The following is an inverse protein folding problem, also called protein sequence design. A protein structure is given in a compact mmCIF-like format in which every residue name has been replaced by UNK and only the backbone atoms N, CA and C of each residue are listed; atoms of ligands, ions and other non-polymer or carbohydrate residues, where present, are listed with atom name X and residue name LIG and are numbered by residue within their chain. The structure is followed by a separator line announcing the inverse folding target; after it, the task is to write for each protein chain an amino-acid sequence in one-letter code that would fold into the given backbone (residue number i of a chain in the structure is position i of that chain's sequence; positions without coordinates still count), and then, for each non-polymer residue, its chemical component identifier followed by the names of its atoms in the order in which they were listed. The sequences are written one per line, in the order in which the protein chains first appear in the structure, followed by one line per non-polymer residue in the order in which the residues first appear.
data_IF_299226819015
#
_entry.id   IF_299226819015
#
_cell.length_a   1.000
_cell.length_b   1.000
_cell.length_c   1.000
_cell.angle_alpha   90.00
_cell.angle_beta   90.00
_cell.angle_gamma   90.00
#
_symmetry.space_group_name_H-M   'P 1'
#
loop_
_entity.id
_entity.type
_entity.pdbx_description
1 polymer ?
#
# COMPACT_ATOMS: atom_id res chain seq x y z
N UNK A 1 59.05 8.07 -59.82
CA UNK A 1 58.89 7.42 -58.63
C UNK A 1 57.89 7.43 -57.79
N UNK A 2 56.83 6.58 -57.69
CA UNK A 2 55.21 7.06 -56.80
C UNK A 2 55.44 6.23 -55.82
N UNK A 3 55.33 6.52 -55.23
CA UNK A 3 55.14 5.82 -53.47
C UNK A 3 53.55 5.47 -53.26
N UNK A 4 53.35 4.11 -53.22
CA UNK A 4 52.02 3.28 -53.12
C UNK A 4 51.56 3.81 -51.71
N UNK A 5 50.54 4.07 -51.46
CA UNK A 5 50.09 4.16 -50.16
C UNK A 5 49.45 2.59 -49.50
N UNK A 6 49.74 2.02 -47.70
CA UNK A 6 50.05 1.00 -46.73
C UNK A 6 48.81 0.58 -47.27
N UNK A 7 48.37 -1.10 -47.31
CA UNK A 7 46.99 -1.54 -47.00
C UNK A 7 46.12 -1.31 -45.91
N UNK A 8 45.21 -0.88 -45.98
CA UNK A 8 44.27 -0.86 -45.06
C UNK A 8 44.26 -2.84 -44.02
N UNK A 9 44.04 -2.70 -42.82
CA UNK A 9 43.98 -3.96 -42.21
C UNK A 9 42.57 -4.56 -42.29
N UNK A 10 42.31 -5.60 -42.96
CA UNK A 10 40.78 -6.00 -43.06
C UNK A 10 40.57 -6.16 -41.69
N UNK A 11 38.90 -5.61 -41.56
CA UNK A 11 38.17 -5.43 -40.64
C UNK A 11 37.95 -6.99 -39.53
N UNK A 12 38.80 -7.06 -38.60
CA UNK A 12 37.93 -8.01 -37.44
C UNK A 12 36.38 -7.91 -37.32
N UNK A 13 35.72 -8.20 -37.33
CA UNK A 13 34.63 -8.27 -37.09
C UNK A 13 34.24 -7.90 -35.13
N UNK A 14 33.87 -7.02 -34.68
CA UNK A 14 33.40 -7.21 -33.19
C UNK A 14 32.86 -8.54 -33.18
N UNK A 15 33.39 -9.30 -31.78
CA UNK A 15 32.09 -10.10 -31.80
C UNK A 15 31.06 -9.57 -31.00
N UNK A 16 29.82 -9.43 -31.63
CA UNK A 16 28.21 -9.49 -30.96
C UNK A 16 28.05 -9.95 -29.53
N UNK A 17 28.42 -8.99 -28.79
CA UNK A 17 28.23 -9.19 -27.12
C UNK A 17 26.55 -9.84 -27.00
N UNK A 18 26.43 -11.00 -27.11
CA UNK A 18 25.29 -11.80 -25.95
C UNK A 18 25.27 -10.62 -25.05
N UNK A 19 23.88 -10.91 -24.79
CA UNK A 19 23.26 -10.18 -23.65
C UNK A 19 23.88 -10.19 -22.56
N UNK A 20 24.54 -8.81 -22.05
CA UNK A 20 25.37 -9.14 -20.82
C UNK A 20 24.80 -9.91 -19.77
N UNK A 21 25.52 -10.84 -19.03
CA UNK A 21 25.22 -11.58 -17.58
C UNK A 21 24.19 -10.67 -17.08
N UNK A 22 24.39 -9.60 -17.04
CA UNK A 22 24.10 -8.77 -16.33
C UNK A 22 22.26 -8.24 -16.60
N UNK A 23 22.04 -8.35 -18.01
CA UNK A 23 21.37 -7.75 -18.50
C UNK A 23 20.11 -9.03 -18.45
N UNK A 24 20.54 -10.19 -18.36
CA UNK A 24 19.79 -11.61 -18.28
C UNK A 24 19.62 -11.67 -16.86
N UNK A 25 19.94 -11.62 -15.49
CA UNK A 25 19.47 -11.13 -14.43
C UNK A 25 18.71 -10.13 -13.74
N UNK A 26 18.94 -9.54 -14.38
CA UNK A 26 17.52 -8.10 -14.31
C UNK A 26 16.45 -8.48 -15.08
N UNK A 27 16.41 -8.81 -16.21
CA UNK A 27 15.57 -9.18 -16.94
C UNK A 27 14.87 -10.44 -16.04
N UNK A 28 15.22 -11.54 -15.68
CA UNK A 28 14.76 -12.50 -14.68
C UNK A 28 14.40 -11.98 -13.59
N UNK A 29 14.90 -11.17 -12.75
CA UNK A 29 14.26 -10.46 -11.81
C UNK A 29 12.62 -9.34 -11.93
N UNK A 30 13.00 -8.74 -13.21
CA UNK A 30 11.75 -8.57 -13.54
C UNK A 30 10.84 -9.42 -13.83
N UNK A 31 10.76 -10.77 -14.05
CA UNK A 31 10.04 -11.74 -14.59
C UNK A 31 9.40 -12.23 -13.34
N UNK A 32 10.56 -12.82 -12.64
CA UNK A 32 9.86 -13.26 -11.63
C UNK A 32 9.07 -11.47 -10.23
N UNK A 33 8.82 -10.88 -10.65
CA UNK A 33 8.55 -9.69 -10.11
C UNK A 33 6.93 -9.71 -10.61
N UNK A 34 7.31 -9.48 -12.10
CA UNK A 34 5.35 -9.76 -12.43
C UNK A 34 4.83 -11.43 -12.35
N UNK A 35 5.95 -12.35 -11.99
CA UNK A 35 4.93 -14.04 -11.94
C UNK A 35 4.14 -13.91 -9.80
N UNK A 36 5.09 -12.63 -9.44
CA UNK A 36 4.33 -12.64 -8.28
C UNK A 36 3.48 -11.16 -7.82
N UNK A 37 3.32 -10.92 -9.13
CA UNK A 37 1.76 -9.91 -9.53
C UNK A 37 2.25 -8.51 -9.23
N UNK A 38 3.48 -8.20 -9.37
CA UNK A 38 4.26 -7.17 -9.57
C UNK A 38 4.74 -6.71 -8.38
N UNK A 39 4.77 -7.30 -7.21
CA UNK A 39 5.89 -7.17 -6.03
C UNK A 39 6.03 -8.27 -5.33
N UNK A 40 7.21 -8.41 -4.95
CA UNK A 40 7.83 -9.23 -4.03
C UNK A 40 8.53 -9.18 -3.15
N UNK A 41 9.05 -10.07 -1.97
CA UNK A 41 10.11 -10.16 -0.98
C UNK A 41 11.50 -10.41 -1.19
N UNK A 42 12.33 -9.71 -1.00
CA UNK A 42 13.89 -10.16 -1.73
C UNK A 42 14.05 -11.97 -1.24
N UNK A 43 13.50 -12.64 -0.14
CA UNK A 43 13.37 -14.41 -0.11
C UNK A 43 12.86 -14.80 -0.66
N UNK A 44 11.72 -14.34 -1.37
CA UNK A 44 10.75 -15.15 -2.59
C UNK A 44 11.25 -15.07 -3.70
N UNK A 45 12.31 -13.98 -4.25
CA UNK A 45 12.77 -13.75 -5.40
C UNK A 45 14.36 -14.31 -5.35
N UNK A 46 15.20 -14.61 -4.24
CA UNK A 46 16.12 -14.85 -3.81
C UNK A 46 16.34 -16.62 -4.08
N UNK A 47 15.14 -17.33 -3.56
CA UNK A 47 14.68 -18.52 -4.01
C UNK A 47 14.47 -19.03 -5.35
N UNK A 48 13.87 -18.08 -6.30
CA UNK A 48 14.33 -18.23 -8.06
C UNK A 48 15.10 -17.50 -8.40
N UNK A 49 16.13 -17.88 -7.64
CA UNK A 49 17.77 -17.26 -8.01
C UNK A 49 17.96 -16.15 -8.80
N UNK A 50 16.91 -14.89 -8.01
CA UNK A 50 17.49 -13.58 -8.10
C UNK A 50 18.56 -13.51 -7.59
N UNK A 51 19.46 -12.11 -7.82
CA UNK A 51 20.55 -11.76 -7.05
C UNK A 51 20.11 -10.25 -6.93
N UNK A 52 21.07 -9.91 -5.33
CA UNK A 52 20.79 -8.79 -4.51
C UNK A 52 21.25 -7.71 -5.63
N UNK A 53 22.46 -7.96 -5.90
CA UNK A 53 22.68 -6.65 -7.41
C UNK A 53 21.94 -6.56 -8.16
N UNK A 54 21.45 -7.33 -9.05
CA UNK A 54 20.15 -7.22 -10.33
C UNK A 54 19.00 -6.09 -9.63
N UNK A 55 18.36 -6.60 -8.11
CA UNK A 55 17.60 -5.74 -7.79
C UNK A 55 18.08 -4.17 -7.67
N UNK A 56 19.03 -4.09 -6.98
CA UNK A 56 20.00 -2.96 -6.23
C UNK A 56 20.27 -1.82 -8.00
N UNK A 57 20.79 -2.96 -8.85
CA UNK A 57 20.89 -2.06 -10.22
C UNK A 57 19.61 -1.86 -10.59
N UNK A 58 18.62 -2.54 -11.10
CA UNK A 58 17.09 -2.10 -11.17
C UNK A 58 16.70 -1.07 -10.44
N UNK A 59 16.70 -0.60 -8.96
CA UNK A 59 16.26 -0.07 -8.02
C UNK A 59 17.12 1.26 -8.56
N UNK A 60 18.49 1.28 -8.72
CA UNK A 60 18.81 2.19 -9.34
C UNK A 60 18.83 2.83 -10.02
N UNK A 61 18.51 2.42 -11.10
CA UNK A 61 18.05 3.08 -12.34
C UNK A 61 16.52 3.44 -12.74
N UNK A 62 15.90 3.16 -11.40
CA UNK A 62 14.47 3.28 -11.19
C UNK A 62 12.97 2.64 -11.87
N UNK A 63 13.90 1.56 -12.55
CA UNK A 63 13.16 0.36 -12.88
C UNK A 63 12.40 -0.52 -12.40
N UNK A 64 12.86 -0.33 -10.62
CA UNK A 64 12.13 -0.91 -9.70
C UNK A 64 11.70 0.55 -8.61
N UNK A 65 10.83 -0.11 -7.60
CA UNK A 65 10.54 0.56 -6.46
C UNK A 65 10.95 -0.25 -5.66
N UNK A 66 11.29 0.74 -4.38
CA UNK A 66 11.57 -0.52 -3.01
C UNK A 66 10.31 0.39 -2.07
N UNK A 67 9.62 -0.67 -1.49
CA UNK A 67 8.87 0.06 -0.50
C UNK A 67 9.24 -0.05 0.75
N UNK A 68 10.38 -0.83 1.04
CA UNK A 68 10.91 -0.89 1.93
C UNK A 68 12.26 -2.11 1.80
N UNK A 69 13.38 -2.17 3.01
CA UNK A 69 14.51 -3.15 3.10
C UNK A 69 13.50 -4.30 2.68
N UNK A 70 14.05 -4.99 1.98
CA UNK A 70 13.59 -6.25 1.08
C UNK A 70 12.68 -7.16 0.89
N UNK A 71 11.73 -5.33 0.24
CA UNK A 71 10.09 -5.74 -0.82
C UNK A 71 10.46 -4.74 -1.84
N UNK A 72 9.73 -5.09 -3.03
CA UNK A 72 10.24 -4.40 -4.27
C UNK A 72 9.20 -4.97 -4.96
N UNK A 73 8.61 -3.77 -5.69
CA UNK A 73 7.96 -3.50 -6.60
C UNK A 73 7.98 -3.02 -8.28
N UNK A 74 7.25 -3.49 -9.18
CA UNK A 74 7.13 -2.64 -10.62
C UNK A 74 6.47 -1.09 -10.65
N UNK A 75 7.23 -0.17 -11.63
CA UNK A 75 6.58 0.88 -11.36
C UNK A 75 4.96 0.77 -11.17
N UNK A 76 4.81 -0.12 -13.08
CA UNK A 76 3.52 -0.35 -13.71
C UNK A 76 2.39 -0.92 -12.68
N UNK A 77 3.10 -1.42 -11.77
CA UNK A 77 1.55 -2.00 -10.60
C UNK A 77 0.86 -1.09 -9.54
N UNK A 78 1.54 0.17 -9.42
CA UNK A 78 0.67 1.49 -9.33
C UNK A 78 0.14 2.09 -10.13
N UNK A 79 -0.68 1.74 -11.14
CA UNK A 79 -1.58 2.22 -11.91
C UNK A 79 -3.64 1.63 -11.31
N UNK A 80 -3.28 0.87 -10.56
CA UNK A 80 -4.46 0.32 -10.12
C UNK A 80 -4.59 1.30 -9.06
N UNK A 81 -6.08 1.63 -8.93
CA UNK A 81 -6.94 2.59 -8.04
C UNK A 81 -6.61 2.21 -6.47
N UNK A 82 -6.22 2.53 -5.28
CA UNK A 82 -5.82 2.15 -4.32
C UNK A 82 -4.40 1.98 -4.10
N UNK A 83 -3.53 1.62 -5.05
CA UNK A 83 -2.16 1.17 -5.06
C UNK A 83 -1.24 1.38 -3.84
N UNK A 84 -1.61 2.62 -3.69
CA UNK A 84 -0.60 2.83 -2.43
C UNK A 84 -1.45 2.21 -0.89
N UNK A 85 -2.55 1.69 -0.86
CA UNK A 85 -3.20 1.14 -0.14
C UNK A 85 -2.39 -0.45 -0.03
N UNK A 86 -2.54 -0.76 -1.43
CA UNK A 86 -1.88 -2.07 -1.48
C UNK A 86 -0.22 -2.48 -0.90
N UNK A 87 0.40 -1.25 -1.49
CA UNK A 87 1.51 -0.63 -0.71
C UNK A 87 2.04 -1.56 0.60
N UNK A 88 1.07 -0.06 1.29
CA UNK A 88 1.15 -0.12 2.60
C UNK A 88 1.12 -1.71 3.39
N UNK A 89 -0.23 -1.99 2.60
CA UNK A 89 -0.38 -3.75 3.57
C UNK A 89 0.55 -4.45 3.27
N UNK A 90 0.87 -4.62 2.15
CA UNK A 90 2.25 -5.18 1.67
C UNK A 90 3.64 -4.81 2.70
N UNK A 91 4.05 -3.61 3.18
CA UNK A 91 5.19 -3.17 3.90
C UNK A 91 4.46 -3.76 5.10
N UNK A 92 3.56 -3.16 5.57
CA UNK A 92 3.35 -3.52 7.05
C UNK A 92 2.20 -4.61 7.16
N UNK A 93 2.91 -6.13 7.42
CA UNK A 93 2.26 -7.50 7.52
C UNK A 93 0.94 -7.36 8.41
N UNK A 94 1.48 -6.38 9.36
CA UNK A 94 0.44 -6.89 10.75
C UNK A 94 -0.55 -5.86 10.61
N UNK A 95 -0.42 -4.81 9.75
CA UNK A 95 -1.04 -3.44 9.74
C UNK A 95 -2.82 -3.69 9.52
N UNK A 96 -3.15 -3.16 9.75
CA UNK A 96 -5.28 -2.88 9.17
C UNK A 96 -5.03 -1.28 8.54
N UNK A 97 -5.76 -1.27 7.15
CA UNK A 97 -5.52 -0.60 6.98
C UNK A 97 -7.27 0.49 7.60
N UNK A 98 -7.09 1.81 7.98
CA UNK A 98 -7.88 2.43 8.81
C UNK A 98 -8.40 3.69 8.39
N UNK A 99 -8.98 4.32 9.57
CA UNK A 99 -9.22 5.83 9.20
C UNK A 99 -9.13 6.69 7.69
N UNK A 100 -9.23 7.62 7.18
CA UNK A 100 -9.12 8.52 6.67
C UNK A 100 -8.74 7.55 5.24
N UNK A 101 -8.09 6.34 5.27
CA UNK A 101 -7.55 5.60 4.10
C UNK A 101 -8.17 4.25 3.81
N UNK A 102 -9.14 3.88 5.28
CA UNK A 102 -10.13 2.79 4.96
C UNK A 102 -11.76 3.46 4.74
N UNK A 103 -11.51 5.22 4.93
CA UNK A 103 -12.70 5.88 4.28
C UNK A 103 -12.85 5.87 3.08
N UNK A 104 -11.10 5.81 2.45
CA UNK A 104 -11.23 6.16 0.63
C UNK A 104 -11.80 4.76 0.21
N UNK A 105 -11.51 3.82 0.91
CA UNK A 105 -11.83 1.97 0.08
C UNK A 105 -13.40 1.84 0.23
N UNK A 106 -13.81 2.78 0.92
CA UNK A 106 -15.18 2.57 1.42
C UNK A 106 -16.32 3.70 0.61
N UNK A 107 -15.36 4.52 -0.31
CA UNK A 107 -16.52 5.62 -1.12
C UNK A 107 -17.13 6.58 -0.07
N UNK A 108 -16.17 7.15 1.18
CA UNK A 108 -17.26 7.42 2.34
C UNK A 108 -16.61 9.00 2.58
N UNK A 109 -15.20 9.19 1.61
CA UNK A 109 -14.87 10.81 1.41
C UNK A 109 -14.36 10.53 -0.01
N UNK A 110 -13.76 12.25 -0.29
CA UNK A 110 -13.08 12.49 -1.42
C UNK A 110 -12.05 13.15 -1.43
N UNK A 111 -11.50 13.23 0.53
CA UNK A 111 -9.96 13.43 0.31
C UNK A 111 -9.17 12.67 0.05
N UNK A 112 -8.04 13.29 -0.44
CA UNK A 112 -7.04 12.17 -0.53
C UNK A 112 -6.24 12.51 0.14
N UNK A 113 -5.32 11.29 0.88
CA UNK A 113 -4.56 11.80 2.13
C UNK A 113 -3.14 11.52 1.73
N UNK A 114 -2.21 12.17 2.22
CA UNK A 114 -0.53 12.42 1.61
C UNK A 114 -0.25 11.05 2.16
N UNK A 115 -0.59 10.40 3.84
CA UNK A 115 -0.39 9.11 3.75
C UNK A 115 -1.23 8.27 3.96
N UNK A 116 -0.56 6.81 4.16
CA UNK A 116 -1.67 5.99 4.26
C UNK A 116 -1.68 5.89 5.44
N UNK A 117 -2.93 5.58 6.10
CA UNK A 117 -3.45 5.03 7.64
C UNK A 117 -3.34 3.82 7.95
N UNK A 118 -2.48 3.33 8.68
CA UNK A 118 -2.37 1.62 9.33
C UNK A 118 -2.26 1.70 10.33
N UNK A 119 -2.94 0.90 11.06
CA UNK A 119 -3.41 0.67 12.65
C UNK A 119 -2.62 -0.59 13.02
N UNK A 120 -1.83 -0.67 13.80
CA UNK A 120 -0.99 -1.55 14.59
C UNK A 120 -1.44 -1.99 16.22
N UNK A 121 -0.84 -3.02 16.24
CA UNK A 121 -1.69 -3.08 18.34
C UNK A 121 -0.37 -2.34 19.07
N UNK A 122 -1.04 -1.55 20.29
CA UNK A 122 -0.26 -0.92 20.86
C UNK A 122 1.08 -1.48 21.29
N UNK A 123 2.51 -1.16 21.62
CA UNK A 123 3.72 -1.98 21.55
C UNK A 123 4.31 -2.43 20.26
N UNK A 124 3.67 -2.33 19.81
CA UNK A 124 4.40 -3.27 18.28
C UNK A 124 6.01 -2.44 17.44
N UNK A 125 6.49 -2.88 16.82
CA UNK A 125 7.54 -2.38 16.66
C UNK A 125 7.14 -1.71 15.57
N UNK A 126 7.77 0.07 14.93
CA UNK A 126 7.39 0.51 14.07
C UNK A 126 8.15 0.14 12.85
N UNK A 127 7.07 -0.18 12.04
CA UNK A 127 7.83 -0.29 10.86
C UNK A 127 8.85 0.57 9.80
N UNK A 128 9.66 0.72 9.18
CA UNK A 128 10.17 1.08 8.33
C UNK A 128 9.58 1.16 6.71
N UNK A 129 8.83 2.16 6.45
CA UNK A 129 8.73 2.29 5.05
C UNK A 129 8.94 3.10 4.27
N UNK A 130 9.70 2.97 3.00
CA UNK A 130 9.96 3.81 2.43
C UNK A 130 9.48 4.46 1.89
N UNK A 131 7.81 3.75 0.73
CA UNK A 131 7.17 3.89 0.07
C UNK A 131 5.67 3.60 0.35
N UNK A 132 4.62 3.33 0.23
CA UNK A 132 4.34 5.04 0.28
C UNK A 132 4.76 5.55 1.62
N UNK A 133 4.78 7.02 1.77
CA UNK A 133 4.04 7.79 3.08
C UNK A 133 3.32 6.58 4.02
N UNK A 134 3.31 6.38 5.16
CA UNK A 134 2.60 5.77 6.05
C UNK A 134 2.37 6.80 7.14
N UNK A 135 1.14 6.56 7.92
CA UNK A 135 1.00 6.80 9.49
C UNK A 135 0.26 6.11 10.52
N UNK A 136 1.20 5.29 11.05
CA UNK A 136 0.95 4.52 11.75
C UNK A 136 -0.04 5.09 13.03
N UNK A 137 -1.20 4.54 13.33
CA UNK A 137 -2.21 4.71 14.44
C UNK A 137 -2.08 3.47 15.22
N UNK A 138 -1.75 4.06 16.64
CA UNK A 138 -1.32 2.59 17.62
C UNK A 138 -2.99 2.49 18.22
N UNK A 139 -3.48 1.10 18.44
CA UNK A 139 -4.15 0.67 18.82
C UNK A 139 -4.61 0.16 20.23
N UNK A 140 -5.05 0.02 21.28
CA UNK A 140 -5.08 -0.53 22.15
C UNK A 140 -5.07 -1.75 21.62
N UNK A 141 -5.03 -2.52 22.70
CA UNK A 141 -5.06 -4.24 22.48
C UNK A 141 -6.38 -4.52 22.62
N UNK A 142 -7.22 -3.93 23.16
CA UNK A 142 -8.78 -4.10 23.14
C UNK A 142 -9.52 -3.67 21.64
N UNK A 143 -9.11 -2.51 21.71
CA UNK A 143 -9.71 -1.84 20.29
C UNK A 143 -9.20 -2.46 18.73
N UNK A 144 -7.66 -2.84 18.95
CA UNK A 144 -7.28 -3.65 17.48
C UNK A 144 -8.00 -4.48 16.41
N UNK A 145 -8.62 -5.63 17.34
CA UNK A 145 -9.67 -6.87 16.49
C UNK A 145 -10.70 -6.46 16.66
N UNK A 146 -11.37 -5.18 17.21
CA UNK A 146 -12.57 -4.96 16.15
C UNK A 146 -12.92 -4.59 15.11
N UNK A 147 -13.93 -5.47 14.53
CA UNK A 147 -14.19 -4.57 13.37
C UNK A 147 -13.11 -4.66 11.71
N UNK A 148 -12.02 -6.05 12.08
CA UNK A 148 -10.95 -6.12 11.40
C UNK A 148 -11.78 -7.18 9.81
N UNK A 149 -11.86 -6.99 9.11
CA UNK A 149 -11.98 -7.45 8.06
C UNK A 149 -10.76 -7.57 7.19
N UNK A 150 -11.12 -8.30 6.02
CA UNK A 150 -9.92 -8.90 4.71
C UNK A 150 -11.02 -8.44 3.56
N UNK A 151 -10.68 -7.55 2.46
CA UNK A 151 -10.88 -7.30 1.32
C UNK A 151 -9.87 -8.12 0.26
N UNK A 152 -10.02 -7.54 -1.22
CA UNK A 152 -9.56 -7.71 -1.87
C UNK A 152 -9.29 -6.62 -2.74
N UNK A 153 -8.20 -5.54 -3.05
CA UNK A 153 -8.03 -4.56 -3.40
C UNK A 153 -6.68 -4.84 -4.54
N UNK A 154 -6.99 -4.56 -5.86
CA UNK A 154 -5.82 -4.85 -6.94
C UNK A 154 -5.21 -6.23 -7.01
N UNK A 155 -6.31 -7.26 -7.07
CA UNK A 155 -5.90 -8.45 -6.63
C UNK A 155 -5.36 -8.97 -5.51
N UNK A 156 -5.07 -8.25 -4.40
CA UNK A 156 -4.39 -8.78 -3.08
C UNK A 156 -5.33 -8.56 -2.34
N UNK A 157 -5.00 -9.69 -1.15
CA UNK A 157 -5.66 -9.33 0.24
C UNK A 157 -5.25 -8.25 1.18
N UNK A 158 -6.25 -7.44 1.47
CA UNK A 158 -5.82 -6.23 2.28
C UNK A 158 -6.62 -6.28 3.81
N UNK A 159 -6.13 -6.23 5.07
CA UNK A 159 -6.68 -5.65 5.97
C UNK A 159 -6.98 -4.76 6.18
N UNK A 160 -8.25 -3.95 6.50
CA UNK A 160 -8.69 -2.89 7.17
C UNK A 160 -9.76 -3.09 7.87
N UNK A 161 -9.92 -2.34 8.83
CA UNK A 161 -11.29 -1.77 9.71
C UNK A 161 -12.64 -1.92 8.77
N UNK A 162 -13.69 -2.55 9.82
CA UNK A 162 -14.84 -2.09 9.17
C UNK A 162 -15.44 -0.94 8.85
N UNK A 163 -16.55 -0.42 8.52
CA UNK A 163 -16.95 0.83 7.55
C UNK A 163 -17.26 1.27 9.26
N UNK A 164 -18.13 0.59 9.76
CA UNK A 164 -18.55 0.86 11.25
C UNK A 164 -17.62 1.32 12.32
N UNK A 165 -16.50 0.55 11.98
CA UNK A 165 -15.22 0.51 13.24
C UNK A 165 -14.65 1.53 12.86
N UNK A 166 -14.35 2.00 11.63
CA UNK A 166 -13.90 3.13 10.36
C UNK A 166 -14.27 4.31 11.82
N UNK A 167 -15.93 4.26 11.24
CA UNK A 167 -16.72 5.48 11.41
C UNK A 167 -16.36 6.31 12.67
N UNK A 168 -16.60 5.08 13.75
CA UNK A 168 -16.19 4.95 15.28
C UNK A 168 -14.70 5.51 15.27
N UNK A 169 -13.74 5.16 14.99
CA UNK A 169 -12.83 5.86 15.06
C UNK A 169 -12.46 6.92 14.69
N UNK A 170 -12.93 7.41 13.26
CA UNK A 170 -12.81 8.84 13.07
C UNK A 170 -13.77 9.80 14.17
N UNK A 171 -14.50 9.53 14.87
CA UNK A 171 -15.34 9.71 16.10
C UNK A 171 -14.31 9.72 17.26
N UNK A 172 -13.74 9.15 17.29
CA UNK A 172 -12.53 9.10 18.36
C UNK A 172 -11.22 9.72 18.46
N UNK A 173 -10.41 9.79 17.20
CA UNK A 173 -9.59 10.20 16.75
C UNK A 173 -9.81 11.58 16.22
N UNK A 174 -10.60 12.54 16.37
CA UNK A 174 -10.48 13.93 15.77
C UNK A 174 -9.22 14.79 15.90
N UNK A 175 -8.75 14.83 16.32
CA UNK A 175 -6.73 15.39 15.94
C UNK A 175 -6.52 14.89 14.92
N UNK A 176 -6.92 13.57 14.34
CA UNK A 176 -6.21 12.75 13.06
C UNK A 176 -7.06 13.54 12.04
N UNK A 177 -8.40 13.60 12.28
CA UNK A 177 -9.43 12.90 10.79
C UNK A 177 -9.87 14.76 11.17
N UNK A 178 -10.34 15.39 11.79
CA UNK A 178 -11.34 16.62 12.10
C UNK A 178 -12.51 15.91 11.42
N UNK A 179 -13.54 16.76 12.83
CA UNK A 179 -14.51 16.44 12.88
C UNK A 179 -15.58 16.41 11.48
N UNK A 180 -15.37 17.94 10.61
CA UNK A 180 -16.66 18.01 9.45
C UNK A 180 -16.18 17.11 8.44
N UNK A 181 -14.74 16.22 8.81
CA UNK A 181 -14.29 14.94 7.58
C UNK A 181 -15.21 13.62 8.14
N UNK A 182 -15.29 13.51 9.86
CA UNK A 182 -15.91 12.83 10.72
C UNK A 182 -17.33 12.37 10.06
N UNK A 183 -18.06 13.60 10.21
CA UNK A 183 -19.63 14.11 9.89
C UNK A 183 -19.70 13.59 8.45
N UNK A 184 -18.80 14.27 7.60
CA UNK A 184 -19.49 14.33 5.91
C UNK A 184 -19.17 12.51 5.48
N UNK A 185 -18.00 11.51 5.88
CA UNK A 185 -18.15 10.24 6.17
C UNK A 185 -19.46 9.73 6.51
N UNK A 186 -19.72 10.15 7.93
CA UNK A 186 -21.53 9.46 8.92
C UNK A 186 -22.39 9.88 7.59
N UNK A 187 -22.47 11.25 7.36
CA UNK A 187 -23.70 11.45 6.27
C UNK A 187 -23.76 10.40 5.07
N UNK A 188 -22.43 10.02 4.97
CA UNK A 188 -22.20 9.58 3.09
C UNK A 188 -22.92 8.34 3.87
N UNK A 189 -22.21 7.56 4.76
CA UNK A 189 -22.96 6.51 5.00
C UNK A 189 -24.34 6.17 5.61
N UNK A 190 -24.69 7.03 6.40
CA UNK A 190 -26.26 6.87 6.55
C UNK A 190 -27.24 7.13 5.66
N UNK A 191 -26.35 7.86 4.14
CA UNK A 191 -27.31 7.69 2.89
C UNK A 191 -26.84 6.56 1.93
N UNK A 192 -25.91 5.83 2.44
CA UNK A 192 -25.47 4.29 1.32
C UNK A 192 -26.54 3.11 2.00
N UNK A 193 -26.67 2.39 0.28
CA UNK A 193 -27.79 1.22 0.38
C UNK A 193 -27.04 0.04 1.79
N UNK A 194 -25.60 0.62 1.93
CA UNK A 194 -25.09 -0.50 3.08
C UNK A 194 -25.27 -0.26 4.20
N UNK A 195 -26.01 0.95 4.59
CA UNK A 195 -26.10 1.69 5.93
C UNK A 195 -26.34 0.71 6.83
N UNK A 196 -25.58 0.45 7.62
CA UNK A 196 -26.15 -0.60 9.23
C UNK A 196 -25.89 0.02 10.17
N UNK A 197 -27.14 0.79 10.89
CA UNK A 197 -27.21 1.63 11.51
C UNK A 197 -27.26 0.95 13.36
N UNK A 198 -27.86 -0.36 13.47
CA UNK A 198 -28.08 -1.09 14.55
C UNK A 198 -26.54 -1.51 14.69
N UNK A 199 -25.42 -1.78 13.50
CA UNK A 199 -23.83 -2.48 13.20
C UNK A 199 -23.22 -1.22 13.78
N UNK A 200 -23.56 0.09 13.19
CA UNK A 200 -22.94 1.06 13.83
C UNK A 200 -22.93 1.25 15.14
N UNK A 201 -24.35 1.41 15.47
CA UNK A 201 -23.97 1.93 17.05
C UNK A 201 -23.75 1.41 18.28
N UNK A 202 -23.56 -0.75 17.64
CA UNK A 202 -23.25 -1.45 18.45
C UNK A 202 -21.72 -1.64 18.77
N UNK A 203 -21.48 -1.27 17.16
CA UNK A 203 -19.75 -0.82 17.52
C UNK A 203 -19.38 0.51 17.91
N UNK A 204 -20.14 1.83 18.00
CA UNK A 204 -19.85 2.65 18.91
C UNK A 204 -20.04 3.00 20.21
N UNK A 205 -21.12 1.45 21.01
CA UNK A 205 -20.67 1.01 22.19
C UNK A 205 -19.41 0.53 22.54
N UNK A 206 -19.27 -0.86 21.39
CA UNK A 206 -17.72 -1.16 21.63
C UNK A 206 -16.67 -0.77 21.81
N UNK A 207 -16.50 0.47 21.09
CA UNK A 207 -15.62 1.88 20.97
C UNK A 207 -15.35 2.77 21.83
N UNK A 208 -16.18 2.91 22.57
CA UNK A 208 -17.14 4.13 23.86
C UNK A 208 -17.05 5.50 23.07
N UNK A 209 -17.50 5.67 22.07
CA UNK A 209 -17.96 6.89 20.87
C UNK A 209 -19.26 6.86 21.17
N UNK A 210 -20.04 6.21 21.33
CA UNK A 210 -21.66 6.01 21.40
C UNK A 210 -21.80 7.61 21.89
N UNK A 211 -21.70 8.37 22.87
CA UNK A 211 -21.84 9.11 23.41
C UNK A 211 -21.76 10.41 22.68
N UNK A 212 -20.56 10.34 22.36
CA UNK A 212 -19.98 11.51 20.97
C UNK A 212 -20.91 11.54 19.86
N UNK A 213 -20.91 10.01 19.04
CA UNK A 213 -21.86 9.76 17.90
C UNK A 213 -22.85 10.05 17.68
N UNK A 214 -23.86 9.39 18.43
CA UNK A 214 -25.24 9.76 18.92
C UNK A 214 -25.97 11.38 18.36
N UNK A 215 -25.34 12.36 18.99
CA UNK A 215 -26.35 13.49 18.69
C UNK A 215 -25.90 14.02 17.21
N UNK A 216 -24.90 13.41 16.29
CA UNK A 216 -24.84 13.72 14.96
C UNK A 216 -25.76 12.53 14.42
N UNK A 217 -25.66 11.45 14.52
CA UNK A 217 -26.55 10.77 13.90
C UNK A 217 -28.51 10.99 14.10
N UNK A 218 -28.66 11.49 15.69
CA UNK A 218 -29.82 12.15 15.28
C UNK A 218 -30.06 13.15 14.66
N UNK A 219 -29.15 14.04 14.34
CA UNK A 219 -29.37 15.45 13.50
C UNK A 219 -29.29 14.76 12.11
N UNK A 220 -28.85 14.11 11.81
CA UNK A 220 -28.28 13.41 10.43
C UNK A 220 -29.68 12.22 10.21
N UNK A 221 -30.41 12.00 11.02
CA UNK A 221 -31.50 11.35 10.22
C UNK A 221 -33.20 11.99 10.56
N UNK A 222 -33.04 12.66 11.18
CA UNK A 222 -33.94 14.06 11.52
C UNK A 222 -34.32 14.81 10.36
#
# INVERSE_FOLDING_TARGET
MRVAPPATPSGRGWPHSGPDEGDVEERNALDALRQHGGSARFGQLASEGVRPAALLGLWRRGRLLRLKAGLYQLPEALAEEHAAIVQAALAVLRGVICLLSALDVYMLTDANPEHVFVALPQGSWMPQVIQPPVQIVQYSRRLFPLGREETVIGGRTVALFSREKTLCDCFRLPELIGLDLALSALRRHLRSPQADVSALLAMAEQCWVRRRLRPYMEALVA
#
